data_IF_925050163503
#
_entry.id   IF_925050163503
#
_cell.length_a   1.000
_cell.length_b   1.000
_cell.length_c   1.000
_cell.angle_alpha   90.00
_cell.angle_beta   90.00
_cell.angle_gamma   90.00
#
_symmetry.space_group_name_H-M   'P 1'
#
loop_
_entity.id
_entity.type
_entity.pdbx_description
1 polymer ?
#
# COMPACT_ATOMS: atom_id res chain seq x y z
N UNK A 1 43.18 16.66 -37.70
CA UNK A 1 43.45 15.32 -36.88
C UNK A 1 42.94 16.38 -35.31
N UNK A 2 41.66 16.66 -34.75
CA UNK A 2 41.40 16.14 -33.54
C UNK A 2 39.74 15.59 -33.38
N UNK A 3 39.79 14.39 -32.81
CA UNK A 3 38.20 13.37 -32.61
C UNK A 3 37.86 14.66 -31.24
N UNK A 4 36.03 14.99 -31.85
CA UNK A 4 35.20 15.46 -31.03
C UNK A 4 34.45 13.86 -30.25
N UNK A 5 35.22 13.71 -28.69
CA UNK A 5 34.28 12.58 -27.65
C UNK A 5 33.12 13.08 -27.42
N UNK A 6 32.13 12.59 -27.71
CA UNK A 6 31.00 12.38 -26.96
C UNK A 6 31.39 12.13 -25.81
N UNK A 7 30.57 12.93 -24.98
CA UNK A 7 30.34 12.05 -23.35
C UNK A 7 28.84 11.64 -23.41
N UNK A 8 28.39 10.78 -23.19
CA UNK A 8 26.38 10.59 -22.41
C UNK A 8 27.01 10.47 -20.80
N UNK A 9 26.18 11.35 -20.66
CA UNK A 9 26.22 11.18 -18.59
C UNK A 9 24.90 10.07 -18.68
N UNK A 10 25.73 8.95 -18.22
CA UNK A 10 24.80 7.93 -17.67
C UNK A 10 24.02 7.97 -16.36
N UNK A 11 22.45 7.79 -16.00
CA UNK A 11 21.31 8.07 -15.21
C UNK A 11 22.36 7.70 -13.62
N UNK A 12 21.72 10.00 -12.87
CA UNK A 12 21.63 9.28 -11.93
C UNK A 12 20.00 8.66 -11.35
N UNK A 13 20.00 7.18 -10.78
CA UNK A 13 19.21 6.78 -10.76
C UNK A 13 18.75 7.08 -9.01
N UNK A 14 17.51 8.01 -8.70
CA UNK A 14 17.28 8.40 -7.48
C UNK A 14 17.26 7.12 -5.99
N UNK A 15 18.73 7.12 -5.74
CA UNK A 15 17.86 5.90 -4.35
C UNK A 15 17.18 6.86 -3.82
N UNK A 16 15.93 6.47 -3.51
CA UNK A 16 14.74 6.59 -2.45
C UNK A 16 15.09 6.74 -1.09
N UNK A 17 14.71 7.36 -0.28
CA UNK A 17 15.20 7.22 1.45
C UNK A 17 15.09 5.79 1.84
N UNK A 18 15.43 5.86 3.18
CA UNK A 18 15.12 4.36 3.15
C UNK A 18 13.82 4.36 4.48
N UNK A 19 13.16 5.39 4.09
CA UNK A 19 12.00 5.23 5.09
C UNK A 19 10.46 5.49 3.68
N UNK A 20 11.01 5.01 2.76
CA UNK A 20 9.90 5.19 1.81
C UNK A 20 9.24 3.82 1.24
N UNK A 21 9.89 2.80 2.00
CA UNK A 21 9.18 1.35 1.47
C UNK A 21 8.39 0.69 2.83
N UNK A 22 7.74 -0.12 2.64
CA UNK A 22 7.06 -0.64 3.40
C UNK A 22 7.71 -1.72 4.46
N UNK A 23 7.93 -1.78 5.78
CA UNK A 23 8.83 -3.02 6.59
C UNK A 23 7.85 -4.34 6.55
N UNK A 24 8.68 -5.13 5.85
CA UNK A 24 8.41 -6.97 5.19
C UNK A 24 6.80 -7.29 6.08
N UNK A 25 5.90 -6.97 5.19
CA UNK A 25 4.54 -7.13 5.44
C UNK A 25 4.31 -8.22 5.39
N UNK A 26 4.71 -9.16 3.91
CA UNK A 26 4.33 -10.86 4.20
C UNK A 26 5.02 -11.92 5.21
N UNK A 27 6.35 -11.06 5.87
CA UNK A 27 6.90 -11.79 6.75
C UNK A 27 5.82 -11.72 8.81
N UNK A 28 5.19 -10.27 8.22
CA UNK A 28 4.31 -9.94 9.47
C UNK A 28 2.93 -10.94 9.45
N UNK A 29 2.45 -10.62 8.02
CA UNK A 29 1.59 -11.50 7.73
C UNK A 29 1.56 -13.07 8.65
N UNK A 30 2.62 -13.84 7.81
CA UNK A 30 2.96 -14.89 8.57
C UNK A 30 2.87 -15.09 9.71
N UNK A 31 3.50 -14.41 10.64
CA UNK A 31 3.75 -14.85 12.20
C UNK A 31 2.55 -14.29 12.67
N UNK A 32 1.57 -13.42 12.58
CA UNK A 32 0.39 -13.43 12.87
C UNK A 32 -0.47 -14.48 12.68
N UNK A 33 -0.64 -15.10 11.62
CA UNK A 33 -1.37 -15.84 11.27
C UNK A 33 -1.48 -17.15 11.55
N UNK A 34 0.04 -17.52 11.63
CA UNK A 34 0.84 -18.58 12.65
C UNK A 34 0.34 -18.85 14.29
N UNK A 35 0.08 -17.41 14.35
CA UNK A 35 -0.22 -17.65 15.97
C UNK A 35 -1.85 -17.00 15.84
N UNK A 36 -2.52 -17.13 15.57
CA UNK A 36 -4.58 -17.22 15.02
C UNK A 36 -4.27 -15.63 15.53
N UNK A 37 -3.35 -14.66 15.30
CA UNK A 37 -3.84 -13.40 15.48
C UNK A 37 -4.12 -12.50 14.49
N UNK A 38 -4.50 -10.89 14.99
CA UNK A 38 -5.12 -10.24 13.70
C UNK A 38 -3.93 -9.64 12.65
N UNK A 39 -4.16 -10.44 11.80
CA UNK A 39 -3.15 -9.60 10.35
C UNK A 39 -3.21 -8.28 10.25
N UNK A 40 -4.03 -7.45 10.66
CA UNK A 40 -4.74 -6.27 10.44
C UNK A 40 -3.43 -5.59 10.71
N UNK A 41 -2.81 -5.68 12.22
CA UNK A 41 -1.70 -4.94 12.70
C UNK A 41 -0.85 -4.43 11.94
N UNK A 42 -0.40 -5.85 10.99
CA UNK A 42 0.92 -5.80 9.87
C UNK A 42 0.78 -4.84 8.88
N UNK A 43 -0.47 -4.21 8.57
CA UNK A 43 -0.50 -3.05 7.85
C UNK A 43 -0.03 -1.69 8.70
N UNK A 44 -0.19 -1.01 9.62
CA UNK A 44 0.69 -0.41 10.32
C UNK A 44 1.95 -0.75 10.41
N UNK A 45 2.13 -1.59 10.85
CA UNK A 45 3.87 -1.78 11.31
C UNK A 45 4.51 -1.55 10.16
N UNK A 46 3.69 -1.90 8.70
CA UNK A 46 4.76 -1.61 7.62
C UNK A 46 4.49 -0.41 7.37
N UNK A 47 3.33 0.01 7.57
CA UNK A 47 4.15 1.62 7.36
C UNK A 47 4.25 2.59 8.23
N UNK A 48 4.86 2.08 9.32
CA UNK A 48 5.47 2.69 10.38
C UNK A 48 6.03 4.00 10.44
N UNK A 49 7.29 3.90 9.74
CA UNK A 49 7.89 4.47 9.16
C UNK A 49 7.18 6.05 8.78
N UNK A 50 6.08 6.20 8.20
CA UNK A 50 5.16 7.28 7.93
C UNK A 50 4.67 8.05 8.86
N UNK A 51 4.83 7.56 10.27
CA UNK A 51 4.51 8.17 11.67
C UNK A 51 5.77 8.93 12.09
N UNK A 52 7.27 8.85 11.19
CA UNK A 52 8.55 9.52 12.41
C UNK A 52 8.31 10.83 11.71
N UNK A 53 7.18 10.99 10.59
CA UNK A 53 7.43 12.66 10.42
C UNK A 53 6.30 13.49 10.83
N UNK A 54 6.33 14.19 10.87
CA UNK A 54 5.33 15.69 11.68
C UNK A 54 3.93 15.31 10.84
N UNK A 55 2.45 15.22 11.68
CA UNK A 55 1.43 15.24 11.33
C UNK A 55 1.23 16.72 9.99
N UNK A 56 0.61 16.10 8.90
CA UNK A 56 0.14 17.18 8.20
C UNK A 56 1.06 16.95 7.60
N UNK A 57 2.48 17.22 7.52
CA UNK A 57 3.37 17.79 6.48
C UNK A 57 3.43 16.76 5.35
N UNK A 58 4.47 17.89 4.19
CA UNK A 58 3.99 17.14 3.09
C UNK A 58 5.14 15.88 3.28
N UNK A 59 6.29 15.69 3.65
CA UNK A 59 6.76 14.66 4.19
C UNK A 59 5.66 12.92 4.14
N UNK A 60 5.26 13.38 5.43
CA UNK A 60 4.21 12.62 6.03
C UNK A 60 3.31 11.68 5.09
N UNK A 61 2.42 13.26 3.96
CA UNK A 61 1.68 12.92 2.84
C UNK A 61 2.56 11.76 2.06
N UNK A 62 3.42 12.17 1.48
CA UNK A 62 4.34 11.98 0.59
C UNK A 62 4.41 10.44 0.74
N UNK A 63 4.73 10.12 2.02
CA UNK A 63 4.80 8.93 2.82
C UNK A 63 3.74 7.50 2.47
N UNK A 64 2.80 8.13 3.08
CA UNK A 64 1.52 7.45 3.16
C UNK A 64 1.16 7.23 1.44
N UNK A 65 1.29 8.15 0.26
CA UNK A 65 1.08 8.19 -1.12
C UNK A 65 1.67 6.98 -1.41
N UNK A 66 3.35 7.10 -1.25
CA UNK A 66 4.12 5.87 -1.45
C UNK A 66 3.79 4.48 -1.35
N UNK A 67 3.11 4.56 -0.12
CA UNK A 67 3.04 3.58 0.61
C UNK A 67 1.62 3.22 0.46
N UNK A 68 0.83 3.44 -0.20
CA UNK A 68 -0.67 3.20 -1.22
C UNK A 68 -0.37 2.32 -2.54
N UNK A 69 0.78 3.32 -3.27
CA UNK A 69 1.42 2.60 -4.17
C UNK A 69 1.97 1.25 -4.09
N UNK A 70 2.70 1.15 -3.04
CA UNK A 70 3.69 -0.36 -3.02
C UNK A 70 2.43 -1.24 -2.27
N UNK A 71 1.07 -0.93 -1.49
CA UNK A 71 0.59 -1.66 -1.38
C UNK A 71 -0.34 -2.29 -2.76
N UNK A 72 -0.60 -1.87 -3.26
CA UNK A 72 -0.89 -1.89 -5.03
C UNK A 72 -0.32 -2.60 -5.89
N UNK A 73 1.34 -2.64 -5.36
CA UNK A 73 1.72 -3.54 -6.14
C UNK A 73 2.05 -4.68 -5.48
N UNK A 74 1.97 -4.94 -4.35
CA UNK A 74 2.01 -6.07 -3.66
C UNK A 74 0.57 -6.61 -4.19
N UNK A 75 -0.22 -5.89 -3.99
CA UNK A 75 -1.83 -7.04 -4.37
C UNK A 75 -2.07 -7.11 -6.16
N UNK A 76 -0.83 -6.50 -6.98
CA UNK A 76 -0.72 -6.96 -7.91
C UNK A 76 0.02 -8.63 -8.12
N UNK A 77 1.30 -8.54 -7.56
CA UNK A 77 2.43 -9.55 -7.40
C UNK A 77 1.39 -10.93 -6.77
N UNK A 78 0.48 -10.51 -5.72
CA UNK A 78 0.27 -11.52 -4.99
C UNK A 78 -1.02 -12.31 -6.15
N UNK A 79 -1.90 -11.50 -6.82
CA UNK A 79 -2.70 -11.92 -8.03
C UNK A 79 -1.74 -12.93 -8.97
N UNK A 80 -0.69 -12.06 -9.33
CA UNK A 80 -0.38 -13.23 -10.08
C UNK A 80 0.25 -14.13 -9.93
N UNK A 81 0.50 -14.35 -8.67
CA UNK A 81 0.88 -15.64 -8.09
C UNK A 81 -0.52 -16.61 -8.14
N UNK A 82 -1.37 -15.83 -7.19
CA UNK A 82 -2.87 -16.43 -7.59
C UNK A 82 -3.31 -17.28 -8.93
N UNK A 83 -3.09 -16.50 -9.83
CA UNK A 83 -3.34 -16.71 -11.41
C UNK A 83 -2.36 -18.13 -12.03
N UNK A 84 -1.15 -18.03 -11.23
CA UNK A 84 -0.40 -18.91 -11.63
C UNK A 84 -0.43 -20.16 -10.90
N UNK A 85 -1.09 -20.15 -9.39
CA UNK A 85 -1.38 -21.43 -8.61
C UNK A 85 -2.47 -21.81 -8.53
N UNK A 86 -3.12 -21.68 -8.77
CA UNK A 86 -4.77 -21.93 -8.33
C UNK A 86 -5.53 -22.02 -9.85
N UNK A 87 -6.35 -22.38 -9.23
CA UNK A 87 -7.81 -22.68 -10.71
C UNK A 87 -8.39 -21.43 -10.96
N UNK A 88 -8.35 -21.37 -12.83
CA UNK A 88 -9.11 -20.08 -13.02
C UNK A 88 -9.89 -19.68 -12.39
N UNK A 89 -10.99 -20.77 -12.29
CA UNK A 89 -12.32 -19.95 -11.05
C UNK A 89 -11.64 -18.98 -10.02
N UNK A 90 -11.06 -19.78 -9.03
CA UNK A 90 -10.46 -19.65 -7.78
C UNK A 90 -9.57 -17.91 -8.31
N UNK A 91 -8.63 -18.02 -8.96
CA UNK A 91 -8.17 -16.71 -9.48
C UNK A 91 -9.03 -15.56 -9.63
N UNK A 92 -10.00 -15.76 -10.36
CA UNK A 92 -10.94 -15.09 -10.95
C UNK A 92 -11.73 -14.80 -9.65
N UNK A 93 -12.29 -15.78 -8.53
CA UNK A 93 -12.92 -15.38 -7.62
C UNK A 93 -12.01 -14.20 -6.96
N UNK A 94 -11.11 -14.41 -6.94
CA UNK A 94 -9.88 -13.38 -5.90
C UNK A 94 -9.94 -12.32 -6.25
N UNK A 95 -9.91 -11.75 -7.59
CA UNK A 95 -9.71 -11.01 -8.49
C UNK A 95 -10.64 -9.93 -8.54
N UNK A 96 -11.80 -10.97 -8.11
CA UNK A 96 -13.20 -9.72 -7.90
C UNK A 96 -13.45 -9.42 -6.01
N UNK A 97 -13.35 -10.12 -5.33
CA UNK A 97 -13.12 -10.40 -3.93
C UNK A 97 -12.20 -8.56 -3.86
N UNK A 98 -10.99 -8.69 -4.06
CA UNK A 98 -9.79 -7.60 -3.73
C UNK A 98 -10.54 -6.46 -4.33
N UNK A 99 -10.70 -6.70 -6.02
CA UNK A 99 -11.97 -4.97 -6.21
C UNK A 99 -12.72 -4.63 -5.76
N UNK A 100 -13.65 -5.71 -4.82
CA UNK A 100 -14.80 -4.94 -4.23
C UNK A 100 -13.74 -4.51 -3.04
N UNK A 101 -13.05 -5.24 -2.03
CA UNK A 101 -12.84 -4.90 -0.85
C UNK A 101 -12.50 -3.83 -0.82
N UNK A 102 -11.23 -3.23 -1.94
CA UNK A 102 -10.47 -2.11 -2.75
C UNK A 102 -11.44 -0.83 -2.63
N UNK A 103 -12.89 -1.40 -3.71
CA UNK A 103 -13.94 -0.59 -3.47
C UNK A 103 -14.83 0.06 -2.36
N UNK A 104 -14.70 -0.78 -1.71
CA UNK A 104 -15.83 -0.85 -0.30
C UNK A 104 -14.31 0.34 0.47
N UNK A 105 -13.05 0.00 0.79
CA UNK A 105 -12.52 1.10 1.79
C UNK A 105 -12.15 1.97 1.39
N UNK A 106 -11.80 2.36 0.16
CA UNK A 106 -11.42 3.71 -0.56
C UNK A 106 -13.02 4.74 -0.36
N UNK A 107 -14.02 3.83 -0.60
CA UNK A 107 -15.19 4.51 -0.36
C UNK A 107 -15.75 5.13 1.04
N UNK A 108 -15.15 4.12 1.90
CA UNK A 108 -14.98 4.67 3.05
C UNK A 108 -14.33 5.55 3.61
N UNK A 109 -13.12 5.71 3.45
CA UNK A 109 -11.95 7.11 3.26
C UNK A 109 -13.24 7.85 2.63
N UNK A 110 -13.38 7.92 1.43
CA UNK A 110 -14.49 9.48 0.82
C UNK A 110 -15.38 9.83 2.36
N UNK A 111 -16.26 8.81 2.54
CA UNK A 111 -17.55 9.20 3.43
C UNK A 111 -16.58 9.83 4.72
N UNK A 112 -15.36 9.10 5.13
CA UNK A 112 -14.87 10.07 6.37
C UNK A 112 -14.36 11.27 5.92
N UNK A 113 -13.66 11.83 4.39
CA UNK A 113 -13.37 13.01 3.87
C UNK A 113 -14.78 13.65 3.73
N UNK A 114 -15.74 13.47 3.74
CA UNK A 114 -17.13 14.24 3.19
C UNK A 114 -17.45 14.80 4.71
N UNK A 115 -17.57 13.60 5.42
CA UNK A 115 -17.89 14.26 6.95
C UNK A 115 -17.28 15.08 7.69
N UNK A 116 -15.76 15.09 7.84
CA UNK A 116 -14.52 16.00 8.22
C UNK A 116 -15.32 17.14 7.94
N UNK A 117 -15.28 17.19 6.25
CA UNK A 117 -15.70 18.70 5.79
C UNK A 117 -16.89 19.22 6.05
N UNK A 118 -17.44 18.54 6.67
CA UNK A 118 -18.87 19.00 7.22
C UNK A 118 -18.54 20.33 8.62
N UNK A 119 -17.51 19.78 9.20
CA UNK A 119 -17.30 19.80 10.42
C UNK A 119 -16.15 21.14 10.61
N UNK A 120 -15.29 21.27 9.82
CA UNK A 120 -14.09 21.95 9.58
C UNK A 120 -13.82 21.91 8.16
N UNK A 121 -12.99 23.04 8.03
CA UNK A 121 -12.29 24.21 6.46
C UNK A 121 -11.54 22.83 6.07
N UNK A 122 -11.53 22.66 4.67
CA UNK A 122 -10.62 21.98 3.81
C UNK A 122 -8.95 22.04 4.56
N UNK A 123 -8.32 21.36 4.56
CA UNK A 123 -7.04 21.96 4.90
C UNK A 123 -6.10 20.57 5.20
N UNK A 124 -4.79 20.98 5.51
CA UNK A 124 -3.58 19.90 5.38
C UNK A 124 -4.04 18.78 6.69
N UNK A 125 -4.54 18.85 7.39
CA UNK A 125 -4.79 17.61 8.90
C UNK A 125 -5.95 17.13 7.63
N UNK A 126 -6.94 17.45 6.99
CA UNK A 126 -8.37 16.58 6.62
C UNK A 126 -7.33 15.74 5.08
N UNK A 127 -6.51 16.42 4.74
CA UNK A 127 -5.56 15.36 3.36
C UNK A 127 -5.01 14.65 4.57
N UNK A 128 -4.32 14.91 5.26
CA UNK A 128 -3.28 14.07 5.63
C UNK A 128 -3.93 12.70 6.47
N UNK A 129 -5.41 12.97 6.85
CA UNK A 129 -6.27 11.94 7.67
C UNK A 129 -6.77 10.71 6.19
N UNK A 130 -7.28 11.42 5.24
CA UNK A 130 -7.58 10.64 3.82
C UNK A 130 -6.26 10.63 3.03
N UNK A 131 -5.06 10.73 3.03
CA UNK A 131 -3.77 9.76 2.34
C UNK A 131 -3.34 8.64 3.78
N UNK A 132 -3.32 9.19 4.80
CA UNK A 132 -3.48 7.94 5.40
C UNK A 132 -4.30 6.77 5.27
N UNK A 133 -5.82 7.10 5.20
CA UNK A 133 -6.53 5.85 5.48
C UNK A 133 -6.55 5.38 4.10
N UNK A 134 -6.35 5.75 2.90
CA UNK A 134 -6.29 4.99 1.70
C UNK A 134 -5.30 4.19 1.47
N UNK A 135 -3.82 4.89 2.44
CA UNK A 135 -2.90 3.77 2.01
C UNK A 135 -3.22 2.53 3.39
N UNK A 136 -4.18 2.59 4.73
CA UNK A 136 -4.49 1.59 5.06
C UNK A 136 -5.24 0.73 4.60
N UNK A 137 -6.30 1.38 4.02
CA UNK A 137 -7.57 0.67 3.06
C UNK A 137 -6.83 -0.04 2.05
N UNK A 138 -5.84 -0.07 1.43
CA UNK A 138 -5.54 -0.88 0.29
C UNK A 138 -4.36 -1.68 1.04
N UNK A 139 -3.64 -1.55 2.00
CA UNK A 139 -3.16 -2.74 2.73
C UNK A 139 -3.53 -3.33 3.21
N UNK A 140 -4.93 -3.22 4.02
CA UNK A 140 -6.00 -3.99 4.45
C UNK A 140 -6.59 -5.26 3.46
N UNK A 141 -6.78 -4.79 2.53
CA UNK A 141 -7.37 -5.26 1.29
C UNK A 141 -5.99 -6.79 1.12
N UNK A 142 -4.87 -5.80 0.91
CA UNK A 142 -3.96 -6.80 0.63
C UNK A 142 -3.41 -8.23 1.97
N UNK A 143 -3.49 -7.46 2.75
CA UNK A 143 -3.79 -8.31 4.17
C UNK A 143 -4.54 -9.91 4.06
N UNK A 144 -6.00 -9.03 3.84
CA UNK A 144 -7.51 -10.51 3.64
C UNK A 144 -6.73 -11.04 1.84
N UNK A 145 -6.35 -10.60 0.93
CA UNK A 145 -6.11 -11.41 -0.16
C UNK A 145 -5.08 -12.26 0.34
N UNK A 146 -3.90 -11.76 0.99
CA UNK A 146 -2.53 -12.78 1.51
C UNK A 146 -3.48 -13.46 1.83
N UNK A 147 -4.14 -13.49 3.17
CA UNK A 147 -4.92 -14.58 4.58
C UNK A 147 -5.02 -15.61 3.26
N UNK A 148 -6.28 -15.07 2.42
CA UNK A 148 -7.14 -16.00 1.71
C UNK A 148 -6.57 -17.06 0.59
N UNK A 149 -5.20 -16.53 0.45
CA UNK A 149 -5.02 -17.26 -0.95
C UNK A 149 -3.56 -17.69 -0.37
N UNK A 150 -3.41 -17.93 1.22
CA UNK A 150 -2.07 -18.35 1.45
C UNK A 150 -2.06 -20.28 1.73
N UNK A 151 -3.24 -20.92 1.72
CA UNK A 151 -3.02 -22.06 1.40
C UNK A 151 -3.30 -22.92 0.09
N UNK A 152 -4.18 -21.69 -0.89
CA UNK A 152 -4.24 -22.36 -2.17
C UNK A 152 -3.17 -22.77 -3.36
N UNK A 153 -2.57 -23.97 -2.39
CA UNK A 153 -1.29 -24.17 -3.07
C UNK A 153 -1.21 -25.90 -3.22
#
# INVERSE_FOLDING_TARGET
MVRALVTLSAGAGAAQPAGDRLADPEGCLSRQAEANRPVADCVNEAQVACFQYEEASPAANACFLAAKEEWGELIAARMDRIRATAPPEIAAIAGIEVKYDLRGNLMQCDRMEELALVREDPGPAVLARRVRCEATAVGLAYAKLWLQSRDMH
#
